data_IF_246860077878
#
_entry.id   IF_246860077878
#
_cell.length_a   1.000
_cell.length_b   1.000
_cell.length_c   1.000
_cell.angle_alpha   90.00
_cell.angle_beta   90.00
_cell.angle_gamma   90.00
#
_symmetry.space_group_name_H-M   'P 1'
#
loop_
_entity.id
_entity.type
_entity.pdbx_description
1 polymer ?
#
# COMPACT_ATOMS: atom_id res chain seq x y z
N UNK A 1 -5.42 -16.44 1.27
CA UNK A 1 -5.22 -15.07 2.07
C UNK A 1 -6.87 -14.99 3.17
N UNK A 2 -6.77 -14.66 3.63
CA UNK A 2 -7.82 -14.77 4.79
C UNK A 2 -9.29 -14.28 4.11
N UNK A 3 -9.05 -13.42 3.36
CA UNK A 3 -10.26 -12.54 3.17
C UNK A 3 -10.89 -13.29 1.86
N UNK A 4 -9.93 -13.40 1.34
CA UNK A 4 -10.36 -14.59 -0.51
C UNK A 4 -11.09 -15.72 0.22
N UNK A 5 -10.66 -16.29 1.10
CA UNK A 5 -11.00 -17.80 1.84
C UNK A 5 -12.38 -17.61 2.36
N UNK A 6 -12.68 -16.41 2.96
CA UNK A 6 -13.50 -15.91 3.72
C UNK A 6 -15.08 -15.87 2.76
N UNK A 7 -14.36 -14.73 1.50
CA UNK A 7 -15.34 -14.92 0.51
C UNK A 7 -15.83 -15.90 -0.58
N UNK A 8 -15.25 -16.62 -1.06
CA UNK A 8 -14.94 -18.43 -1.34
C UNK A 8 -15.91 -18.80 -0.76
N UNK A 9 -15.91 -19.19 0.34
CA UNK A 9 -16.09 -20.10 1.45
C UNK A 9 -17.89 -19.22 1.96
N UNK A 10 -18.24 -18.19 1.61
CA UNK A 10 -19.19 -17.52 2.18
C UNK A 10 -20.60 -18.03 1.54
N UNK A 11 -20.46 -18.82 0.01
CA UNK A 11 -21.08 -18.92 -0.96
C UNK A 11 -22.26 -17.95 -1.83
N UNK A 12 -21.85 -16.85 -2.43
CA UNK A 12 -22.10 -15.71 -3.32
C UNK A 12 -23.48 -15.23 -3.93
N UNK A 13 -24.13 -15.05 -2.16
CA UNK A 13 -25.19 -13.83 -2.20
C UNK A 13 -24.59 -12.67 -1.69
N UNK A 14 -24.95 -11.52 -2.84
CA UNK A 14 -24.42 -10.29 -2.91
C UNK A 14 -24.99 -9.46 -1.34
N UNK A 15 -25.64 -9.85 -0.90
CA UNK A 15 -26.19 -9.16 0.51
C UNK A 15 -25.52 -9.55 1.35
N UNK A 16 -25.06 -11.00 1.41
CA UNK A 16 -24.63 -11.78 2.81
C UNK A 16 -22.81 -12.18 2.58
N UNK A 17 -22.46 -11.83 1.26
CA UNK A 17 -20.98 -12.02 1.30
C UNK A 17 -20.25 -11.18 2.50
N UNK A 18 -19.22 -11.62 3.15
CA UNK A 18 -18.07 -11.47 3.78
C UNK A 18 -17.24 -10.32 3.39
N UNK A 19 -17.72 -9.07 3.19
CA UNK A 19 -16.68 -7.76 3.47
C UNK A 19 -15.11 -7.88 4.12
N UNK A 20 -14.67 -6.77 3.31
CA UNK A 20 -13.35 -5.91 3.81
C UNK A 20 -12.71 -5.08 3.19
N UNK A 21 -12.98 -4.56 4.27
CA UNK A 21 -12.09 -2.73 4.01
C UNK A 21 -10.56 -2.46 4.21
N UNK A 22 -10.35 -1.68 2.82
CA UNK A 22 -9.24 -1.95 3.13
C UNK A 22 -8.58 -0.36 2.72
N UNK A 23 -7.56 -0.27 3.58
CA UNK A 23 -7.19 1.46 4.11
C UNK A 23 -5.86 1.14 3.49
N UNK A 24 -5.69 2.18 2.42
CA UNK A 24 -4.47 2.53 2.24
C UNK A 24 -3.99 3.75 2.64
N UNK A 25 -2.91 4.53 2.68
CA UNK A 25 -2.42 5.86 3.17
C UNK A 25 -2.73 6.93 1.74
N UNK A 26 -2.27 6.48 0.60
CA UNK A 26 -2.66 7.12 -0.78
C UNK A 26 -3.78 6.66 -1.95
N UNK A 27 -4.13 7.68 -2.14
CA UNK A 27 -5.31 7.09 -3.36
C UNK A 27 -4.23 6.13 -4.54
N UNK A 28 -3.24 6.79 -4.87
CA UNK A 28 -2.27 5.75 -5.79
C UNK A 28 -1.68 4.05 -5.39
N UNK A 29 -1.85 3.96 -3.90
CA UNK A 29 -1.50 2.51 -3.20
C UNK A 29 -3.05 2.39 -2.98
N UNK A 30 -4.22 2.89 -3.04
CA UNK A 30 -5.27 2.21 -3.05
C UNK A 30 -5.64 1.76 -4.57
N UNK A 31 -5.04 2.43 -5.83
CA UNK A 31 -5.14 2.53 -6.87
C UNK A 31 -4.29 1.01 -7.53
N UNK A 32 -3.30 0.82 -6.70
CA UNK A 32 -2.31 -0.11 -7.39
C UNK A 32 -2.85 -1.83 -6.95
N UNK A 33 -3.12 -1.52 -5.61
CA UNK A 33 -3.64 -2.66 -4.63
C UNK A 33 -5.10 -2.92 -5.19
N UNK A 34 -5.74 -2.10 -5.98
CA UNK A 34 -7.25 -2.57 -6.73
C UNK A 34 -6.84 -3.10 -8.45
N UNK A 35 -5.53 -2.87 -9.11
CA UNK A 35 -5.48 -3.48 -10.15
C UNK A 35 -4.98 -5.16 -9.64
N UNK A 36 -4.14 -4.90 -8.82
CA UNK A 36 -3.52 -6.26 -8.31
C UNK A 36 -4.68 -7.52 -8.10
N UNK A 37 -5.93 -6.66 -7.59
CA UNK A 37 -7.03 -7.72 -7.34
C UNK A 37 -7.75 -7.78 -8.41
N UNK A 38 -8.25 -6.93 -9.54
CA UNK A 38 -8.54 -7.32 -10.75
C UNK A 38 -7.92 -8.03 -11.51
N UNK A 39 -6.68 -7.80 -11.89
CA UNK A 39 -5.55 -8.85 -12.58
C UNK A 39 -5.79 -10.01 -12.30
N UNK A 40 -5.65 -10.42 -10.95
CA UNK A 40 -5.77 -11.96 -9.80
C UNK A 40 -7.31 -12.09 -9.97
N UNK A 41 -8.28 -12.04 -10.90
CA UNK A 41 -9.86 -12.41 -11.20
C UNK A 41 -10.27 -13.33 -10.11
N UNK A 42 -10.06 -13.37 -8.83
CA UNK A 42 -10.72 -14.61 -8.16
C UNK A 42 -12.16 -14.62 -8.47
N UNK A 43 -12.41 -15.93 -8.17
CA UNK A 43 -14.11 -15.91 -8.15
C UNK A 43 -14.95 -15.36 -7.04
N UNK A 44 -15.82 -14.71 -7.73
CA UNK A 44 -17.12 -14.17 -5.89
C UNK A 44 -15.83 -12.60 -5.47
N UNK A 45 -15.05 -12.20 -5.71
CA UNK A 45 -14.08 -10.90 -5.03
C UNK A 45 -14.78 -10.28 -6.05
N UNK A 46 -15.37 -9.23 -5.58
CA UNK A 46 -15.81 -7.37 -6.03
C UNK A 46 -15.32 -6.51 -5.62
N UNK A 47 -13.90 -6.27 -5.92
CA UNK A 47 -13.14 -4.86 -5.40
C UNK A 47 -13.77 -3.84 -6.47
N UNK A 48 -13.51 -2.65 -5.22
CA UNK A 48 -13.57 -0.95 -5.73
C UNK A 48 -12.82 -0.47 -4.91
N UNK A 49 -12.67 0.75 -5.49
CA UNK A 49 -11.70 1.91 -5.59
C UNK A 49 -12.64 3.29 -5.05
N UNK A 50 -12.98 3.50 -3.03
CA UNK A 50 -13.87 4.57 -3.44
C UNK A 50 -12.80 5.73 -2.60
N UNK A 51 -12.61 6.68 -3.55
CA UNK A 51 -12.04 7.93 -3.30
C UNK A 51 -12.83 9.12 -3.89
N UNK A 52 -11.88 10.31 -3.42
CA UNK A 52 -12.89 11.66 -3.89
C UNK A 52 -12.92 12.10 -5.38
N UNK A 53 -12.23 11.28 -6.33
CA UNK A 53 -12.37 11.19 -7.52
C UNK A 53 -12.99 10.49 -8.12
N UNK A 54 -13.73 8.98 -7.45
CA UNK A 54 -14.79 8.00 -7.54
C UNK A 54 -16.02 8.86 -8.00
N UNK A 55 -16.58 8.59 -8.55
CA UNK A 55 -18.01 9.39 -9.73
C UNK A 55 -19.24 8.68 -8.94
N UNK A 56 -20.06 8.89 -9.05
CA UNK A 56 -21.98 8.55 -8.12
C UNK A 56 -21.62 7.44 -8.75
N UNK A 57 -21.86 6.90 -10.12
CA UNK A 57 -22.83 5.51 -10.50
C UNK A 57 -21.40 4.71 -9.97
N UNK A 58 -20.35 4.45 -10.14
CA UNK A 58 -19.54 3.89 -9.22
C UNK A 58 -19.71 3.28 -7.84
N UNK A 59 -19.79 4.69 -6.93
CA UNK A 59 -19.76 4.63 -5.49
C UNK A 59 -21.07 4.15 -5.44
N UNK A 60 -22.02 4.16 -6.12
CA UNK A 60 -23.49 3.40 -6.00
C UNK A 60 -23.18 2.86 -6.87
N UNK A 61 -22.64 1.53 -7.51
CA UNK A 61 -21.83 0.22 -7.53
C UNK A 61 -21.43 -0.55 -6.26
N UNK A 62 -20.40 0.05 -6.14
CA UNK A 62 -19.71 -0.27 -5.05
C UNK A 62 -20.57 0.01 -3.71
N UNK A 63 -21.16 0.68 -3.35
CA UNK A 63 -22.00 0.52 -1.99
C UNK A 63 -22.88 -0.89 -2.05
N UNK A 64 -23.39 -1.10 -3.02
CA UNK A 64 -24.60 -2.24 -3.75
C UNK A 64 -23.90 -3.75 -3.86
N UNK A 65 -22.51 -3.79 -4.65
CA UNK A 65 -22.26 -5.15 -4.85
C UNK A 65 -20.47 -5.32 -4.55
N UNK A 66 -19.65 -4.50 -3.71
CA UNK A 66 -18.30 -4.25 -3.83
C UNK A 66 -18.27 -5.35 -2.70
N UNK A 67 -17.47 -5.99 -2.02
CA UNK A 67 -17.10 -6.88 -1.08
C UNK A 67 -15.69 -6.43 -0.17
N UNK A 68 -14.55 -6.01 -1.70
CA UNK A 68 -13.69 -5.39 -1.27
C UNK A 68 -13.78 -3.98 -1.48
N UNK A 69 -13.93 -3.13 -0.37
CA UNK A 69 -13.67 -1.70 -0.55
C UNK A 69 -12.48 -1.26 -0.21
N UNK A 70 -11.76 -0.57 -1.45
CA UNK A 70 -10.14 -0.37 -1.23
C UNK A 70 -10.26 1.53 -0.38
N UNK A 71 -9.86 2.03 0.30
CA UNK A 71 -9.84 3.39 0.41
C UNK A 71 -8.76 4.08 0.99
N UNK A 72 -9.09 5.43 1.47
CA UNK A 72 -8.16 6.39 2.24
C UNK A 72 -8.54 7.29 3.74
N UNK A 73 -7.82 7.06 4.27
CA UNK A 73 -8.78 7.71 5.90
C UNK A 73 -9.13 9.21 5.83
N UNK A 74 -8.70 9.74 4.63
CA UNK A 74 -10.08 10.85 4.90
C UNK A 74 -11.20 10.72 4.08
N UNK A 75 -10.98 9.88 3.22
CA UNK A 75 -12.40 9.35 2.09
C UNK A 75 -13.30 8.56 3.39
N UNK A 76 -12.69 7.80 3.55
CA UNK A 76 -13.54 6.99 5.36
C UNK A 76 -13.66 8.06 6.39
N UNK A 77 -13.24 8.99 6.76
CA UNK A 77 -13.72 9.93 7.44
C UNK A 77 -14.90 11.36 7.16
N UNK A 78 -14.50 11.48 5.55
CA UNK A 78 -15.65 12.74 5.43
C UNK A 78 -17.03 11.91 5.07
N UNK A 79 -16.65 10.77 4.23
CA UNK A 79 -17.70 10.05 3.13
C UNK A 79 -18.08 8.89 4.14
N UNK A 80 -17.50 8.03 3.88
CA UNK A 80 -18.17 6.74 4.32
C UNK A 80 -18.35 6.66 5.62
N UNK A 81 -18.45 7.09 6.75
CA UNK A 81 -18.56 7.06 8.26
C UNK A 81 -19.60 7.93 8.27
N UNK A 82 -19.44 9.07 8.08
CA UNK A 82 -21.02 10.37 8.08
C UNK A 82 -22.07 9.53 7.35
N UNK A 83 -21.73 9.12 6.13
CA UNK A 83 -23.07 8.41 5.19
C UNK A 83 -23.12 6.73 5.39
N UNK A 84 -22.49 6.51 6.93
CA UNK A 84 -22.62 4.76 6.97
C UNK A 84 -23.95 4.18 6.61
N UNK A 85 -24.88 4.88 6.89
CA UNK A 85 -26.70 4.15 6.36
C UNK A 85 -26.61 3.40 4.84
N UNK A 86 -25.93 4.43 4.43
CA UNK A 86 -25.88 3.76 2.58
C UNK A 86 -24.57 3.03 2.17
N UNK A 87 -23.47 2.14 3.62
CA UNK A 87 -22.52 1.53 3.33
C UNK A 87 -23.21 0.48 4.45
N UNK A 88 -24.98 0.08 4.79
CA UNK A 88 -25.04 -0.29 6.05
C UNK A 88 -25.03 -2.08 5.58
N UNK A 89 -24.83 -2.37 4.41
CA UNK A 89 -24.74 -3.74 3.84
C UNK A 89 -22.90 -3.54 3.90
N UNK A 90 -22.22 -2.91 3.71
CA UNK A 90 -21.03 -3.57 3.94
C UNK A 90 -20.69 -3.36 5.52
N UNK A 91 -20.83 -2.69 6.34
CA UNK A 91 -20.46 -2.67 7.78
C UNK A 91 -21.79 -3.87 8.52
N UNK A 92 -22.38 -4.07 8.05
CA UNK A 92 -23.20 -5.70 8.48
C UNK A 92 -22.07 -6.62 7.97
N UNK A 93 -22.05 -7.24 7.34
CA UNK A 93 -20.94 -7.92 6.21
C UNK A 93 -19.59 -7.60 6.68
N UNK A 94 -19.05 -7.05 7.23
CA UNK A 94 -17.69 -6.27 7.37
C UNK A 94 -16.73 -7.48 8.25
N UNK A 95 -16.08 -8.30 7.45
CA UNK A 95 -15.28 -9.35 7.96
C UNK A 95 -13.90 -9.11 8.67
N UNK A 96 -13.10 -7.63 7.53
CA UNK A 96 -11.94 -7.75 7.76
C UNK A 96 -12.02 -6.39 7.69
N UNK A 97 -10.57 -5.45 8.56
CA UNK A 97 -10.44 -4.00 7.87
C UNK A 97 -8.94 -4.05 7.88
N UNK A 98 -8.36 -4.24 6.48
CA UNK A 98 -6.59 -3.64 6.37
C UNK A 98 -6.42 -2.68 6.83
N UNK A 99 -5.53 -2.38 6.87
CA UNK A 99 -4.55 -1.23 7.31
C UNK A 99 -3.19 -1.50 6.42
N UNK A 100 -2.96 -0.82 5.49
CA UNK A 100 -2.37 -1.01 4.67
C UNK A 100 -1.53 0.31 5.12
N UNK A 101 0.40 -0.62 5.10
CA UNK A 101 1.60 0.51 5.22
C UNK A 101 1.13 1.66 6.61
N UNK A 102 0.70 0.52 7.58
CA UNK A 102 0.67 0.92 8.72
C UNK A 102 1.89 2.08 9.79
N UNK A 103 2.77 1.83 9.42
CA UNK A 103 3.89 2.61 9.54
C UNK A 103 4.33 4.32 9.20
N UNK A 104 3.25 4.52 8.10
CA UNK A 104 2.98 5.79 7.55
C UNK A 104 1.95 6.29 8.23
N UNK A 105 1.06 6.25 9.32
CA UNK A 105 0.42 6.57 9.99
C UNK A 105 0.61 6.98 11.67
N UNK A 106 2.06 8.18 11.63
CA UNK A 106 2.79 8.77 12.94
C UNK A 106 2.38 9.37 13.16
N UNK A 107 2.60 10.14 14.42
CA UNK A 107 2.61 11.69 14.83
C UNK A 107 0.86 11.95 14.89
N UNK A 108 0.38 13.39 14.58
CA UNK A 108 -0.34 13.64 14.19
C UNK A 108 -1.56 13.44 13.02
N UNK A 109 -1.08 12.79 12.07
CA UNK A 109 -1.47 12.08 11.46
C UNK A 109 -2.36 11.02 11.55
N UNK A 110 -1.09 9.81 12.43
CA UNK A 110 -1.11 8.76 13.01
C UNK A 110 -2.52 8.80 14.30
N UNK A 111 -2.07 9.77 14.83
CA UNK A 111 -3.38 9.97 16.01
C UNK A 111 -5.01 10.35 15.46
N UNK A 112 -4.93 11.43 14.51
CA UNK A 112 -5.80 11.27 13.75
C UNK A 112 -6.62 10.15 13.22
N UNK A 113 -6.08 9.10 12.40
CA UNK A 113 -6.38 7.77 11.65
C UNK A 113 -6.69 7.25 13.12
N UNK A 114 -5.79 6.87 13.90
CA UNK A 114 -6.68 5.63 14.75
C UNK A 114 -7.97 6.30 15.12
N UNK A 115 -7.84 7.84 15.81
CA UNK A 115 -9.13 8.16 16.01
C UNK A 115 -10.52 7.46 15.20
N UNK A 116 -10.48 8.07 13.61
CA UNK A 116 -10.67 7.28 12.48
C UNK A 116 -11.46 5.84 12.93
N UNK A 117 -10.48 4.96 12.94
CA UNK A 117 -10.16 3.45 12.79
C UNK A 117 -11.30 3.30 14.35
N UNK A 118 -11.06 3.66 15.32
CA UNK A 118 -12.33 3.24 16.54
C UNK A 118 -13.52 3.92 16.21
N UNK A 119 -13.87 4.78 15.32
CA UNK A 119 -15.38 5.23 14.85
C UNK A 119 -15.62 4.08 14.12
N UNK A 120 -14.65 3.69 12.84
CA UNK A 120 -14.98 2.52 12.19
C UNK A 120 -15.32 1.42 12.89
N UNK A 121 -14.46 1.05 14.13
CA UNK A 121 -14.90 -0.67 14.44
C UNK A 121 -16.10 -0.01 15.04
N UNK A 122 -16.38 0.67 15.70
CA UNK A 122 -18.28 1.35 17.10
C UNK A 122 -19.15 1.24 15.80
N UNK A 123 -18.93 1.90 14.32
CA UNK A 123 -19.99 1.51 13.08
C UNK A 123 -20.17 -0.05 12.78
N UNK A 124 -19.39 -0.63 12.84
CA UNK A 124 -19.22 -1.74 12.46
C UNK A 124 -19.90 -2.72 13.22
N UNK A 125 -19.59 -2.83 14.63
CA UNK A 125 -20.21 -2.93 15.68
C UNK A 125 -21.75 -2.55 15.79
N UNK A 126 -22.61 -1.42 15.65
CA UNK A 126 -23.62 -1.02 15.76
C UNK A 126 -24.52 -1.87 14.28
N UNK A 127 -23.76 -1.98 13.45
CA UNK A 127 -24.55 -2.97 12.58
C UNK A 127 -24.78 -4.38 12.69
N UNK A 128 -24.02 -4.78 13.71
CA UNK A 128 -24.13 -6.36 14.62
C UNK A 128 -22.35 -7.03 13.51
N UNK A 129 -21.66 -6.11 13.42
CA UNK A 129 -20.14 -7.12 12.93
C UNK A 129 -19.00 -7.11 13.93
N UNK A 130 -17.87 -7.51 14.04
CA UNK A 130 -16.96 -7.51 14.49
C UNK A 130 -15.59 -7.88 13.97
N UNK A 131 -15.39 -7.13 12.98
CA UNK A 131 -14.29 -7.45 11.83
C UNK A 131 -12.82 -7.45 12.94
N UNK A 132 -12.14 -8.41 12.18
CA UNK A 132 -10.57 -8.41 12.59
C UNK A 132 -10.10 -7.66 11.48
N UNK A 133 -9.11 -6.81 12.78
CA UNK A 133 -8.10 -5.56 12.23
C UNK A 133 -6.95 -6.21 11.79
N UNK A 134 -6.11 -6.14 10.48
CA UNK A 134 -4.97 -6.40 9.90
C UNK A 134 -4.20 -5.11 9.66
N UNK A 135 -2.87 -5.17 10.27
CA UNK A 135 -2.48 -3.95 10.02
C UNK A 135 -1.00 -4.69 9.62
N UNK A 136 -0.81 -4.09 7.91
CA UNK A 136 0.45 -4.69 7.52
C UNK A 136 1.87 -3.51 7.31
N UNK A 137 2.78 -3.64 7.58
CA UNK A 137 4.07 -2.92 7.74
C UNK A 137 5.14 -3.01 7.19
N UNK A 138 5.88 -2.45 6.57
CA UNK A 138 7.25 -3.10 6.31
C UNK A 138 7.79 -3.38 7.79
N UNK A 139 9.02 -2.34 7.94
CA UNK A 139 9.92 -2.52 9.31
C UNK A 139 9.56 -2.28 10.32
N UNK A 140 9.02 -2.55 11.18
CA UNK A 140 8.62 -2.06 12.79
C UNK A 140 9.46 -2.78 13.70
N UNK A 141 10.23 -1.28 14.65
CA UNK A 141 11.23 -2.12 15.75
C UNK A 141 9.85 -2.68 17.01
N UNK A 142 8.85 -2.41 17.12
CA UNK A 142 7.97 -2.85 17.83
C UNK A 142 6.46 -2.97 17.14
N UNK A 143 6.08 -3.62 16.50
CA UNK A 143 4.68 -3.94 15.57
C UNK A 143 3.39 -3.95 16.31
N UNK A 144 3.14 -4.74 17.45
CA UNK A 144 2.51 -4.79 18.11
C UNK A 144 1.60 -3.22 18.93
N UNK A 145 3.00 -2.80 19.87
CA UNK A 145 2.50 -1.84 20.23
C UNK A 145 2.20 -0.51 19.39
N UNK A 146 2.69 -0.74 17.95
CA UNK A 146 2.85 0.41 17.13
C UNK A 146 0.87 0.28 16.69
N UNK A 147 0.64 -0.98 15.99
CA UNK A 147 -0.55 -1.48 15.71
C UNK A 147 -1.90 -1.32 17.33
N UNK A 148 -1.17 -1.69 18.23
CA UNK A 148 -2.05 -1.51 19.20
C UNK A 148 -2.58 0.29 19.58
N UNK A 149 -1.32 0.78 19.57
CA UNK A 149 -1.96 2.41 19.67
C UNK A 149 -2.90 2.77 18.38
N UNK A 150 -2.64 2.55 17.13
CA UNK A 150 -3.38 2.73 16.21
C UNK A 150 -5.14 2.46 16.25
N UNK A 151 -5.17 1.08 16.54
CA UNK A 151 -6.29 0.68 16.38
C UNK A 151 -7.13 0.45 18.01
N UNK A 152 -6.36 0.67 18.65
CA UNK A 152 -7.04 0.74 20.31
C UNK A 152 -7.07 0.04 21.02
N UNK A 153 -6.73 -1.35 20.11
CA UNK A 153 -7.21 -3.02 20.96
C UNK A 153 -5.75 -3.53 20.84
N UNK A 154 -5.72 -4.89 22.05
CA UNK A 154 -4.56 -5.70 21.49
C UNK A 154 -4.28 -6.04 20.28
N UNK A 155 -3.08 -6.05 19.77
CA UNK A 155 -2.48 -6.94 18.50
C UNK A 155 -1.58 -8.01 18.76
N UNK A 156 -1.88 -9.14 17.74
CA UNK A 156 -0.12 -9.78 18.02
C UNK A 156 0.91 -10.06 16.64
N UNK A 157 1.58 -9.55 16.50
CA UNK A 157 3.03 -9.70 15.78
C UNK A 157 2.48 -11.23 15.00
N UNK A 158 3.11 -10.94 13.58
CA UNK A 158 3.11 -12.15 13.00
C UNK A 158 4.07 -11.72 12.01
N UNK A 159 5.92 -11.81 12.50
CA UNK A 159 7.02 -11.66 12.04
C UNK A 159 8.07 -12.49 11.40
N UNK A 160 7.56 -13.27 11.49
CA UNK A 160 8.13 -14.77 10.38
C UNK A 160 7.75 -14.37 9.22
N UNK A 161 8.78 -13.99 8.56
CA UNK A 161 8.77 -13.98 6.46
C UNK A 161 9.26 -15.46 6.30
N UNK A 162 8.21 -16.31 5.87
CA UNK A 162 8.27 -17.46 5.79
C UNK A 162 8.99 -17.80 3.74
N UNK A 163 8.99 -16.89 3.63
CA UNK A 163 8.57 -16.71 1.89
C UNK A 163 10.45 -17.03 1.64
N UNK A 164 10.66 -17.54 0.22
CA UNK A 164 11.94 -17.79 -0.14
C UNK A 164 12.49 -15.99 -0.76
N UNK A 165 13.71 -16.27 -0.25
CA UNK A 165 14.44 -15.17 -0.24
C UNK A 165 16.03 -15.21 -0.54
N UNK A 166 16.11 -14.84 -1.75
CA UNK A 166 17.36 -14.60 -2.19
C UNK A 166 18.49 -14.40 -1.32
N UNK A 167 20.05 -14.55 -1.58
CA UNK A 167 21.17 -13.88 -0.78
C UNK A 167 20.80 -12.49 -1.43
N UNK A 168 21.07 -11.84 0.17
CA UNK A 168 20.97 -10.05 -0.25
C UNK A 168 22.65 -9.45 0.19
N UNK A 169 23.55 -9.54 -0.38
CA UNK A 169 24.47 -8.56 -0.40
C UNK A 169 24.03 -6.65 0.32
N UNK A 170 24.75 -6.24 1.26
CA UNK A 170 24.79 -4.86 1.57
C UNK A 170 25.71 -4.60 1.43
N UNK A 171 25.96 -3.12 0.34
CA UNK A 171 27.57 -2.45 0.29
C UNK A 171 27.00 -1.07 0.76
N UNK A 172 27.92 -0.59 1.33
CA UNK A 172 28.19 0.93 1.73
C UNK A 172 29.04 1.35 1.32
N UNK A 173 28.48 2.36 0.30
CA UNK A 173 29.49 3.09 -0.92
C UNK A 173 29.87 4.25 0.23
N UNK A 174 31.11 4.81 0.35
CA UNK A 174 31.65 6.03 0.51
C UNK A 174 32.05 6.55 -0.85
N UNK A 175 32.12 7.84 -1.05
CA UNK A 175 32.68 8.46 -2.44
C UNK A 175 34.49 8.50 -2.37
N UNK A 176 35.17 8.65 -2.86
CA UNK A 176 36.26 9.06 -2.85
C UNK A 176 36.31 10.23 -2.81
N UNK A 177 35.78 10.90 -3.16
CA UNK A 177 35.53 12.67 -3.16
C UNK A 177 34.50 13.11 -2.10
N UNK A 178 34.49 13.25 -1.71
CA UNK A 178 33.55 13.45 -0.23
C UNK A 178 33.49 14.69 -0.10
N UNK A 179 34.37 15.82 -0.69
CA UNK A 179 34.40 17.57 -0.03
C UNK A 179 33.35 17.93 -1.12
N UNK A 180 32.53 17.52 -2.26
CA UNK A 180 32.06 17.82 -2.85
C UNK A 180 30.41 17.50 -3.20
N UNK A 181 29.64 18.36 -2.44
CA UNK A 181 28.02 18.36 -2.58
C UNK A 181 27.15 17.62 -3.89
N UNK A 182 28.22 17.29 -4.99
CA UNK A 182 27.22 16.77 -5.72
C UNK A 182 27.81 14.72 -6.15
N UNK A 183 29.36 14.96 -5.12
CA UNK A 183 29.65 13.13 -5.59
C UNK A 183 28.46 12.39 -5.49
N UNK A 184 27.90 12.18 -4.05
CA UNK A 184 26.71 11.02 -4.06
C UNK A 184 25.79 10.85 -5.46
N UNK A 185 25.25 11.61 -6.10
CA UNK A 185 24.74 12.18 -7.26
C UNK A 185 25.35 11.24 -8.36
N UNK A 186 26.87 11.32 -8.62
CA UNK A 186 27.18 11.21 -9.96
C UNK A 186 28.00 9.88 -9.64
N UNK A 187 28.04 9.38 -8.06
CA UNK A 187 28.53 7.90 -8.17
C UNK A 187 27.21 7.25 -8.18
N UNK A 188 25.63 7.84 -7.65
CA UNK A 188 24.69 6.90 -8.22
C UNK A 188 24.49 6.33 -9.41
N UNK A 189 24.99 8.08 -10.38
CA UNK A 189 24.84 7.40 -11.87
C UNK A 189 25.72 6.27 -12.38
N UNK A 190 26.89 6.18 -12.15
CA UNK A 190 27.94 5.66 -12.61
C UNK A 190 27.63 3.89 -12.35
N UNK A 191 27.24 3.70 -10.65
CA UNK A 191 26.69 2.60 -9.93
C UNK A 191 25.83 2.13 -11.07
N UNK A 192 24.89 3.03 -11.28
CA UNK A 192 23.61 2.33 -11.84
C UNK A 192 23.98 1.82 -13.55
N UNK A 193 24.97 3.17 -14.63
CA UNK A 193 25.21 2.26 -15.66
C UNK A 193 26.23 1.28 -15.33
N UNK A 194 27.07 1.42 -14.54
CA UNK A 194 27.94 -0.22 -14.36
C UNK A 194 26.44 -1.56 -14.34
N UNK A 195 26.11 -1.01 -13.30
CA UNK A 195 24.98 -2.36 -13.08
C UNK A 195 23.80 -2.57 -14.10
N UNK A 196 23.56 -1.46 -14.97
CA UNK A 196 22.42 -1.67 -16.08
C UNK A 196 23.62 -2.51 -17.42
N UNK A 197 24.64 -2.02 -17.53
CA UNK A 197 25.99 -2.88 -18.59
C UNK A 197 25.91 -4.25 -18.19
N UNK A 198 25.58 -4.33 -17.55
CA UNK A 198 26.18 -5.62 -16.94
C UNK A 198 24.71 -6.48 -16.63
N UNK A 199 23.19 -5.79 -17.04
CA UNK A 199 22.75 -6.97 -17.17
C UNK A 199 21.32 -6.66 -16.43
N UNK A 200 22.00 -6.19 -15.13
CA UNK A 200 21.18 -6.08 -13.82
C UNK A 200 19.88 -5.09 -13.66
N UNK A 201 18.97 -5.48 -13.44
CA UNK A 201 17.62 -4.81 -12.87
C UNK A 201 17.66 -4.01 -11.55
N UNK A 202 18.17 -2.39 -11.96
CA UNK A 202 18.56 -1.11 -10.90
C UNK A 202 17.51 -0.73 -10.74
N UNK A 203 17.21 -0.17 -9.57
CA UNK A 203 16.09 0.88 -8.80
C UNK A 203 17.20 1.73 -8.21
N UNK A 204 16.97 2.96 -8.05
CA UNK A 204 17.71 4.03 -7.72
C UNK A 204 17.02 5.81 -7.08
N UNK A 205 17.28 5.36 -5.77
CA UNK A 205 16.50 6.27 -5.00
C UNK A 205 17.24 7.77 -4.73
N UNK A 206 16.67 8.99 -5.06
CA UNK A 206 17.01 9.96 -4.86
C UNK A 206 16.96 10.92 -3.93
N UNK A 207 17.08 12.04 -3.72
CA UNK A 207 15.86 12.69 -2.25
C UNK A 207 15.27 13.87 -3.14
N UNK A 208 15.51 14.32 -4.70
CA UNK A 208 14.40 15.19 -5.22
C UNK A 208 14.20 14.60 -6.81
N UNK A 209 12.86 15.27 -7.43
CA UNK A 209 13.05 15.23 -9.12
C UNK A 209 14.34 15.51 -9.40
N UNK A 210 15.04 16.74 -9.48
CA UNK A 210 15.31 16.77 -10.09
C UNK A 210 16.54 16.33 -10.02
N UNK A 211 17.16 15.91 -8.95
CA UNK A 211 18.05 14.64 -9.07
C UNK A 211 18.19 13.50 -9.68
N UNK A 212 16.79 12.81 -9.84
CA UNK A 212 16.22 11.77 -10.93
C UNK A 212 16.50 11.68 -12.07
N UNK A 213 15.95 12.92 -12.52
CA UNK A 213 15.97 13.41 -13.81
C UNK A 213 17.44 14.06 -14.08
N UNK A 214 18.49 14.21 -13.47
CA UNK A 214 19.79 14.39 -13.76
C UNK A 214 20.77 13.47 -13.81
N UNK A 215 20.09 12.23 -12.96
CA UNK A 215 20.59 10.78 -13.04
C UNK A 215 20.59 10.34 -14.09
N UNK A 216 19.30 10.22 -14.65
CA UNK A 216 18.51 9.45 -15.47
C UNK A 216 19.30 10.06 -17.14
N UNK A 217 19.88 11.40 -17.29
CA UNK A 217 20.47 11.41 -18.42
C UNK A 217 21.92 11.18 -18.15
N UNK A 218 22.73 11.86 -17.27
CA UNK A 218 23.76 11.01 -17.21
C UNK A 218 24.40 9.22 -17.29
N UNK A 219 22.68 8.24 -17.42
CA UNK A 219 22.84 6.76 -17.11
C UNK A 219 22.85 6.77 -18.63
N UNK A 220 21.74 7.64 -19.58
CA UNK A 220 21.83 7.89 -21.00
C UNK A 220 22.74 8.17 -21.59
N UNK A 221 23.18 8.81 -21.54
CA UNK A 221 24.50 9.44 -22.13
C UNK A 221 25.84 8.63 -22.23
N UNK A 222 25.72 8.43 -20.81
CA UNK A 222 27.10 6.83 -20.69
C UNK A 222 26.37 5.38 -21.54
N UNK A 223 25.25 5.22 -21.39
CA UNK A 223 24.63 3.95 -22.33
C UNK A 223 25.12 4.18 -23.78
N UNK A 224 24.55 5.94 -24.42
CA UNK A 224 25.06 5.68 -26.04
C UNK A 224 26.16 6.31 -25.95
N UNK A 225 27.20 6.15 -25.02
CA UNK A 225 28.66 6.34 -25.23
C UNK A 225 29.42 5.12 -25.69
N UNK A 226 28.58 4.12 -24.65
CA UNK A 226 29.14 2.72 -24.99
C UNK A 226 29.12 1.57 -26.30
N UNK A 227 27.62 2.37 -26.44
CA UNK A 227 26.78 1.58 -27.98
C UNK A 227 28.21 1.94 -29.48
N UNK A 228 28.60 3.18 -28.77
CA UNK A 228 29.59 4.11 -30.22
C UNK A 228 31.15 3.42 -29.90
N UNK A 229 31.35 2.60 -29.13
CA UNK A 229 32.92 2.38 -28.81
C UNK A 229 33.00 0.89 -29.50
N UNK A 230 31.29 0.40 -29.92
CA UNK A 230 32.19 -1.17 -30.08
C UNK A 230 32.21 -1.08 -31.62
N UNK A 231 31.78 -0.10 -32.51
CA UNK A 231 31.81 -0.04 -33.86
C UNK A 231 32.99 0.68 -34.06
N UNK A 232 34.20 0.53 -33.74
CA UNK A 232 35.21 1.09 -34.06
C UNK A 232 36.67 0.01 -34.10
#
# INVERSE_FOLDING_TARGET
MPIVASIVEGGGSVLSDPCALYLAPTKALANDQWRAWEEAALPGVRPAVVDGDTNTDDRAWARRHANVVLTNPDMLHYSILPGHERWSRLFRNLRYIVVDEAHAYRGVFGAHVSLVLRRLIRIAEHYGSSPVVIAASATSGAPERSAERLIGAPAMAITEDCSPSPERSVVLWQSPNDDEPSSATRDAAALTSIAVEHGCQVLTFLRSRRAVEYVASLVRDNSNAADLGEDS
#
